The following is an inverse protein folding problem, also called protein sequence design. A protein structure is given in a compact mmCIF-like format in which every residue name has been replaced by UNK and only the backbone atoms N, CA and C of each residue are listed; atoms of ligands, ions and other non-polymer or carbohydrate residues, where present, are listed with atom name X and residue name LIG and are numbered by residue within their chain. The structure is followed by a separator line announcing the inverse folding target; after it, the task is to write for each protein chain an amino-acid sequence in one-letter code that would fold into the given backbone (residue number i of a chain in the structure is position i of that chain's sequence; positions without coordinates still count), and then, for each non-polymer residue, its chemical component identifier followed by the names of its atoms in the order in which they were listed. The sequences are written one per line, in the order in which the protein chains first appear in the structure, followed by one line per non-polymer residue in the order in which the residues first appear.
data_IF_970547504874
#
_entry.id   IF_970547504874
#
_cell.length_a   1.000
_cell.length_b   1.000
_cell.length_c   1.000
_cell.angle_alpha   90.00
_cell.angle_beta   90.00
_cell.angle_gamma   90.00
#
_symmetry.space_group_name_H-M   'P 1'
#
loop_
_entity.id
_entity.type
_entity.pdbx_description
1 polymer ?
#
# COMPACT_ATOMS: atom_id res chain seq x y z
N UNK A 1 -16.20 18.96 9.97
CA UNK A 1 -15.44 18.60 9.09
C UNK A 1 -15.80 17.60 8.06
N UNK A 2 -16.12 17.70 6.86
CA UNK A 2 -16.74 16.64 5.57
C UNK A 2 -15.33 15.95 5.71
N UNK A 3 -15.25 14.75 5.61
CA UNK A 3 -14.06 13.58 5.18
C UNK A 3 -14.80 11.91 4.26
N UNK A 4 -14.27 12.04 3.29
CA UNK A 4 -15.00 10.96 2.48
C UNK A 4 -13.48 10.20 2.67
N UNK A 5 -14.33 8.88 3.02
CA UNK A 5 -13.33 7.75 3.15
C UNK A 5 -13.22 7.14 1.95
N UNK A 6 -12.10 7.31 0.81
CA UNK A 6 -12.43 6.45 -0.46
C UNK A 6 -11.77 4.86 -0.49
N UNK A 7 -12.37 4.10 -0.66
CA UNK A 7 -12.37 2.86 -0.33
C UNK A 7 -12.50 1.33 -1.03
N UNK A 8 -12.66 0.58 -1.68
CA UNK A 8 -12.55 -0.54 -2.49
C UNK A 8 -11.88 -0.15 -4.32
N UNK A 9 -12.84 0.38 -4.59
CA UNK A 9 -11.81 -0.56 -6.19
C UNK A 9 -12.13 -1.59 -7.19
N UNK A 10 -11.18 -1.25 -8.28
CA UNK A 10 -11.16 -2.38 -8.73
C UNK A 10 -9.76 -3.46 -8.87
N UNK A 11 -8.86 -3.87 -7.78
CA UNK A 11 -7.84 -3.99 -7.52
C UNK A 11 -8.01 -5.28 -6.78
N UNK A 12 -7.31 -6.42 -6.68
CA UNK A 12 -7.50 -7.73 -6.00
C UNK A 12 -7.75 -7.64 -4.81
N UNK A 13 -7.02 -6.34 -4.07
CA UNK A 13 -7.13 -5.79 -2.57
C UNK A 13 -8.30 -5.46 -2.57
N UNK A 14 -9.40 -5.28 -2.72
CA UNK A 14 -10.84 -4.36 -3.06
C UNK A 14 -11.22 -5.15 -1.27
N UNK A 15 -11.10 -5.81 -0.83
CA UNK A 15 -11.93 -6.73 0.05
C UNK A 15 -11.60 -5.94 1.52
N UNK A 16 -10.07 -5.77 1.44
CA UNK A 16 -9.23 -5.41 2.30
C UNK A 16 -9.50 -3.73 2.61
N UNK A 17 -9.00 -3.08 1.60
CA UNK A 17 -9.65 -2.10 1.07
C UNK A 17 -11.24 -1.11 1.64
N UNK A 18 -12.05 -1.83 1.84
CA UNK A 18 -13.67 -1.71 2.18
C UNK A 18 -13.17 -2.02 3.25
N UNK A 19 -12.22 -3.06 4.08
CA UNK A 19 -12.26 -3.35 5.86
C UNK A 19 -11.13 -2.09 6.33
N UNK A 20 -10.80 -1.86 5.76
CA UNK A 20 -9.45 -0.05 6.21
C UNK A 20 -10.61 0.94 6.00
N UNK A 21 -11.26 0.81 4.81
CA UNK A 21 -11.93 1.93 4.64
C UNK A 21 -12.93 2.17 5.77
N UNK A 22 -13.64 0.91 6.15
CA UNK A 22 -14.93 1.08 6.94
C UNK A 22 -14.35 1.68 8.67
N UNK A 23 -13.40 0.95 9.14
CA UNK A 23 -12.46 1.45 10.09
C UNK A 23 -11.91 1.94 10.33
N UNK A 24 -11.42 2.83 9.18
CA UNK A 24 -10.67 4.39 9.51
C UNK A 24 -12.30 5.31 9.78
N UNK A 25 -13.34 5.10 8.46
CA UNK A 25 -14.37 6.16 8.72
C UNK A 25 -15.17 6.04 10.07
N UNK A 26 -15.18 4.66 11.05
CA UNK A 26 -15.61 5.03 12.05
C UNK A 26 -14.34 5.54 13.26
N UNK A 27 -13.40 5.28 12.72
CA UNK A 27 -12.37 6.32 13.39
C UNK A 27 -12.40 7.80 14.19
N UNK A 28 -12.78 8.20 12.52
CA UNK A 28 -13.17 9.49 12.18
C UNK A 28 -14.16 10.15 12.76
N UNK A 29 -15.00 9.44 12.76
CA UNK A 29 -15.77 9.57 13.34
C UNK A 29 -16.28 9.54 15.20
N UNK A 30 -15.43 9.17 15.82
CA UNK A 30 -15.39 8.79 17.41
C UNK A 30 -14.62 10.10 17.62
N UNK A 31 -14.06 10.82 16.32
CA UNK A 31 -12.94 12.22 16.65
C UNK A 31 -13.68 13.09 16.42
N UNK A 32 -15.08 13.00 16.26
CA UNK A 32 -16.03 14.27 15.93
C UNK A 32 -16.06 14.37 14.27
N UNK A 33 -15.83 14.06 13.56
CA UNK A 33 -15.78 14.62 12.02
C UNK A 33 -17.01 13.80 11.55
N UNK A 34 -17.47 14.26 10.42
CA UNK A 34 -18.62 14.12 9.00
C UNK A 34 -18.15 13.35 8.28
N UNK A 35 -17.71 11.98 8.94
CA UNK A 35 -16.96 11.14 8.23
C UNK A 35 -17.92 10.24 6.94
N UNK A 36 -17.50 9.90 5.59
CA UNK A 36 -18.53 8.80 5.05
C UNK A 36 -17.83 8.09 4.32
N UNK A 37 -18.19 6.50 4.19
CA UNK A 37 -17.22 5.36 3.19
C UNK A 37 -17.68 5.87 2.07
N UNK A 38 -16.78 5.83 0.37
CA UNK A 38 -17.32 5.92 -0.59
C UNK A 38 -16.57 4.32 -1.28
N UNK A 39 -17.49 3.56 -2.14
CA UNK A 39 -16.48 2.73 -3.11
C UNK A 39 -16.05 3.65 -3.93
N UNK A 40 -14.63 3.75 -4.40
CA UNK A 40 -14.59 4.21 -5.51
C UNK A 40 -15.05 3.21 -6.79
N UNK A 41 -15.37 1.93 -7.08
CA UNK A 41 -15.67 1.66 -8.26
C UNK A 41 -16.89 1.43 -8.58
N UNK A 42 -17.94 0.83 -7.72
CA UNK A 42 -19.05 0.96 -7.51
C UNK A 42 -20.30 2.31 -7.09
N UNK A 43 -19.39 2.85 -6.75
CA UNK A 43 -19.93 4.07 -6.02
C UNK A 43 -20.79 4.57 -5.25
N UNK A 44 -22.02 5.38 -5.09
CA UNK A 44 -22.70 5.59 -3.83
C UNK A 44 -24.56 6.02 -4.90
N UNK A 45 -25.25 5.33 -4.16
CA UNK A 45 -26.33 5.68 -4.90
C UNK A 45 -27.07 6.64 -4.25
N UNK A 46 -27.83 8.23 -4.99
CA UNK A 46 -28.32 9.12 -4.16
C UNK A 46 -29.62 9.17 -4.09
N UNK A 47 -30.64 9.00 -3.42
CA UNK A 47 -31.80 9.02 -3.46
C UNK A 47 -32.42 10.56 -3.90
N UNK A 48 -33.44 10.42 -5.04
CA UNK A 48 -34.01 11.52 -5.48
C UNK A 48 -33.87 12.82 -4.75
N UNK A 49 -33.65 13.66 -5.49
CA UNK A 49 -33.55 14.90 -4.61
C UNK A 49 -32.37 15.24 -3.58
N UNK A 50 -31.89 14.13 -2.76
CA UNK A 50 -31.20 14.08 -2.03
C UNK A 50 -29.85 15.00 -2.04
N UNK A 51 -29.35 15.67 -1.39
CA UNK A 51 -28.62 16.47 -1.23
C UNK A 51 -26.95 15.58 -1.43
N UNK A 52 -25.77 15.83 -1.70
CA UNK A 52 -24.45 15.48 -1.75
C UNK A 52 -23.91 15.81 -0.11
N UNK A 53 -24.61 16.86 0.43
CA UNK A 53 -23.81 17.67 2.09
C UNK A 53 -24.82 16.47 2.98
N UNK A 54 -25.92 15.60 2.47
CA UNK A 54 -26.18 14.99 3.46
C UNK A 54 -26.04 13.46 4.01
N UNK A 55 -24.78 13.05 2.93
CA UNK A 55 -24.39 12.11 3.42
C UNK A 55 -23.43 11.81 4.23
N UNK A 56 -23.00 12.97 4.41
CA UNK A 56 -21.94 12.93 5.58
C UNK A 56 -22.29 12.89 6.96
N UNK A 57 -23.59 13.40 7.02
CA UNK A 57 -24.43 13.27 8.41
C UNK A 57 -24.94 12.09 8.77
N UNK A 58 -25.14 11.01 7.53
CA UNK A 58 -25.44 9.93 8.20
C UNK A 58 -24.70 8.63 8.08
N UNK A 59 -24.60 7.26 8.51
CA UNK A 59 -23.65 6.99 8.72
C UNK A 59 -24.22 5.88 6.80
N UNK A 60 -23.29 5.63 6.76
CA UNK A 60 -23.41 4.57 5.17
C UNK A 60 -22.88 3.21 5.78
N UNK A 61 -21.99 3.60 6.47
CA UNK A 61 -21.27 2.26 6.94
C UNK A 61 -21.72 1.47 8.12
N UNK A 62 -21.75 0.06 8.21
CA UNK A 62 -22.03 -0.50 9.58
C UNK A 62 -20.71 -0.23 10.46
N UNK A 63 -20.95 -0.11 11.92
CA UNK A 63 -19.81 -0.27 12.78
C UNK A 63 -19.28 -1.92 12.97
N UNK A 64 -20.15 -3.01 12.11
CA UNK A 64 -19.84 -4.13 12.01
C UNK A 64 -19.72 -4.86 11.11
N UNK A 65 -18.92 -3.57 10.02
CA UNK A 65 -18.55 -4.05 9.11
C UNK A 65 -17.71 -5.50 8.92
N UNK A 66 -18.30 -6.67 8.45
CA UNK A 66 -17.50 -7.87 8.26
C UNK A 66 -17.46 -7.94 6.78
N UNK A 67 -16.04 -8.01 6.17
CA UNK A 67 -16.21 -8.11 5.08
C UNK A 67 -15.17 -9.86 4.64
N UNK A 68 -16.20 -10.44 4.03
CA UNK A 68 -14.89 -11.67 3.56
C UNK A 68 -13.88 -11.64 3.09
N UNK A 69 -13.14 -12.44 3.41
CA UNK A 69 -11.57 -12.23 3.23
C UNK A 69 -10.92 -13.07 1.70
N UNK A 70 -12.32 -13.13 1.24
CA UNK A 70 -12.46 -13.87 -0.45
C UNK A 70 -11.64 -12.89 -1.02
N UNK A 71 -11.03 -13.23 -2.21
CA UNK A 71 -10.17 -12.99 -2.88
C UNK A 71 -10.87 -13.04 -4.22
N UNK A 72 -11.36 -11.64 -4.80
CA UNK A 72 -12.10 -11.63 -5.82
C UNK A 72 -11.21 -11.56 -7.10
N UNK A 73 -11.50 -12.32 -8.15
CA UNK A 73 -10.86 -12.31 -9.59
C UNK A 73 -11.11 -10.90 -10.41
N UNK A 74 -10.39 -9.79 -11.35
CA UNK A 74 -10.83 -9.08 -12.08
C UNK A 74 -12.29 -8.88 -12.76
N UNK A 75 -12.46 -10.12 -13.18
CA UNK A 75 -13.82 -10.44 -13.44
C UNK A 75 -14.62 -10.70 -13.26
N UNK A 76 -14.82 -11.13 -11.79
CA UNK A 76 -15.66 -10.96 -10.58
C UNK A 76 -15.85 -9.97 -10.47
N UNK A 77 -15.26 -8.67 -10.06
CA UNK A 77 -14.98 -7.53 -9.63
C UNK A 77 -15.65 -6.32 -10.64
N UNK A 78 -15.76 -6.76 -11.99
CA UNK A 78 -16.19 -6.08 -12.82
C UNK A 78 -17.61 -6.87 -13.48
N UNK A 79 -18.05 -7.77 -13.21
CA UNK A 79 -19.50 -8.15 -12.80
C UNK A 79 -20.32 -6.99 -11.27
N UNK A 80 -19.70 -7.04 -10.26
CA UNK A 80 -20.14 -5.92 -9.73
C UNK A 80 -20.94 -4.81 -10.21
N UNK A 81 -20.28 -3.90 -11.13
CA UNK A 81 -21.18 -2.93 -11.57
C UNK A 81 -21.92 -3.38 -12.55
N UNK A 82 -23.35 -3.19 -12.20
CA UNK A 82 -24.51 -3.37 -13.13
C UNK A 82 -24.84 -2.11 -13.85
N UNK A 83 -24.27 -1.22 -13.68
CA UNK A 83 -24.82 0.27 -14.10
C UNK A 83 -24.67 0.83 -15.65
N UNK A 84 -23.75 -0.14 -16.01
CA UNK A 84 -23.19 0.12 -17.56
C UNK A 84 -22.00 0.84 -17.96
N UNK A 85 -21.79 1.44 -16.47
CA UNK A 85 -20.63 2.63 -17.19
C UNK A 85 -18.83 1.82 -17.10
N UNK A 86 -18.16 2.42 -17.52
CA UNK A 86 -16.91 1.31 -18.11
C UNK A 86 -15.84 2.05 -16.99
N UNK A 87 -15.91 4.00 -16.57
CA UNK A 87 -14.56 4.16 -16.15
C UNK A 87 -13.97 3.68 -14.57
N UNK A 88 -12.96 3.96 -13.71
CA UNK A 88 -12.80 3.28 -12.67
C UNK A 88 -13.63 3.90 -11.83
N UNK A 89 -14.30 5.30 -11.76
CA UNK A 89 -14.86 6.10 -10.45
C UNK A 89 -16.57 5.88 -10.88
N UNK A 90 -16.67 5.06 -9.83
CA UNK A 90 -18.49 4.65 -9.78
C UNK A 90 -19.74 5.95 -9.37
N UNK A 91 -20.93 5.27 -9.28
CA UNK A 91 -21.63 6.37 -9.91
C UNK A 91 -21.79 7.37 -8.54
N UNK A 92 -21.63 9.32 -8.59
CA UNK A 92 -21.54 10.00 -8.10
C UNK A 92 -20.27 10.34 -7.22
N UNK A 93 -19.40 9.14 -7.07
CA UNK A 93 -17.87 9.35 -6.89
C UNK A 93 -17.18 10.16 -6.36
N UNK A 94 -16.86 11.11 -7.75
CA UNK A 94 -16.28 12.66 -7.56
C UNK A 94 -17.12 13.86 -7.27
N UNK A 95 -18.41 13.64 -7.39
CA UNK A 95 -19.67 14.62 -6.74
C UNK A 95 -19.75 14.56 -5.45
N UNK A 96 -19.45 13.12 -4.83
CA UNK A 96 -19.19 13.27 -3.24
C UNK A 96 -17.84 13.96 -2.91
N UNK A 97 -16.81 13.41 -3.33
CA UNK A 97 -15.29 13.65 -3.13
C UNK A 97 -15.51 15.24 -3.42
N UNK A 98 -16.08 16.22 -4.36
CA UNK A 98 -16.08 17.32 -4.36
C UNK A 98 -16.75 18.42 -3.68
N UNK A 99 -17.38 17.64 -2.68
CA UNK A 99 -18.38 18.22 -2.00
C UNK A 99 -17.85 17.60 -0.19
N UNK A 100 -16.52 17.20 -0.19
CA UNK A 100 -15.78 16.90 0.94
C UNK A 100 -14.80 18.14 0.96
N UNK A 101 -14.34 18.35 2.50
CA UNK A 101 -13.48 19.12 2.76
C UNK A 101 -11.91 18.85 2.67
N UNK A 102 -12.28 17.38 2.62
CA UNK A 102 -10.92 16.20 2.52
C UNK A 102 -11.18 15.26 2.27
N UNK A 103 -10.47 14.51 1.40
CA UNK A 103 -10.23 12.30 0.81
C UNK A 103 -9.17 11.91 2.21
N UNK A 104 -9.95 10.75 2.81
CA UNK A 104 -8.83 9.60 2.96
C UNK A 104 -8.71 8.50 1.99
N UNK A 105 -7.53 8.60 1.55
CA UNK A 105 -7.25 7.57 0.56
C UNK A 105 -6.93 6.11 1.11
N UNK A 106 -8.01 4.96 1.28
CA UNK A 106 -8.32 3.78 1.99
C UNK A 106 -8.31 2.89 1.08
N UNK A 107 -7.61 2.68 -0.41
CA UNK A 107 -7.00 2.07 -1.35
C UNK A 107 -5.72 1.43 -1.28
N UNK A 108 -6.02 0.20 -1.75
CA UNK A 108 -4.85 -0.89 -1.88
C UNK A 108 -4.89 -1.29 -3.23
N UNK A 109 -3.06 -1.29 -3.66
CA UNK A 109 -3.26 -2.26 -5.01
C UNK A 109 -3.78 -1.17 -6.43
N UNK A 110 -3.01 -1.54 -7.17
CA UNK A 110 -3.48 -1.18 -8.62
C UNK A 110 -3.58 0.44 -8.54
N UNK A 111 -4.79 0.47 -9.21
CA UNK A 111 -4.87 1.78 -9.61
C UNK A 111 -5.69 3.01 -8.52
N UNK A 112 -5.73 2.22 -7.17
CA UNK A 112 -5.80 2.88 -5.85
C UNK A 112 -4.25 3.71 -5.59
N UNK A 113 -3.09 2.64 -5.88
CA UNK A 113 -1.55 2.75 -5.09
C UNK A 113 -0.67 3.54 -6.03
N UNK A 114 -1.34 3.58 -7.94
CA UNK A 114 -0.15 3.75 -8.88
C UNK A 114 0.10 4.95 -9.11
N UNK A 115 -0.84 6.11 -8.23
CA UNK A 115 -1.35 7.55 -9.13
C UNK A 115 -2.27 7.63 -9.66
N UNK A 116 -2.89 6.86 -10.53
CA UNK A 116 -3.81 7.46 -11.63
C UNK A 116 -5.02 8.05 -10.74
N UNK A 117 -6.11 7.69 -9.61
CA UNK A 117 -6.55 8.16 -8.55
C UNK A 117 -6.19 9.58 -8.19
N UNK A 118 -5.14 9.48 -7.51
CA UNK A 118 -4.41 10.77 -6.87
C UNK A 118 -4.42 11.85 -8.08
N UNK A 119 -4.18 11.12 -9.59
CA UNK A 119 -4.20 12.47 -10.29
C UNK A 119 -5.21 12.72 -10.92
N UNK A 120 -6.60 11.78 -10.68
CA UNK A 120 -7.86 12.42 -11.16
C UNK A 120 -8.15 13.68 -9.48
N UNK A 121 -8.03 13.17 -8.39
CA UNK A 121 -8.24 14.08 -7.82
C UNK A 121 -7.28 15.39 -7.39
N UNK A 122 -5.72 15.49 -8.24
CA UNK A 122 -5.30 16.57 -8.33
C UNK A 122 -5.78 17.53 -9.53
N UNK A 123 -6.65 16.75 -10.60
CA UNK A 123 -7.25 17.90 -11.67
C UNK A 123 -8.78 18.03 -11.28
N UNK A 124 -9.22 18.10 -10.28
CA UNK A 124 -10.39 18.23 -9.49
C UNK A 124 -9.96 18.47 -8.28
N UNK A 125 -9.03 19.39 -7.84
CA UNK A 125 -8.65 20.54 -6.86
C UNK A 125 -9.14 19.35 -5.55
N UNK A 126 -9.35 18.53 -5.30
CA UNK A 126 -9.61 17.52 -4.43
C UNK A 126 -8.57 17.31 -3.40
N UNK A 127 -8.33 17.64 -1.66
CA UNK A 127 -7.43 17.39 -0.96
C UNK A 127 -7.24 16.40 -0.55
N UNK A 128 -6.54 15.39 -0.85
CA UNK A 128 -6.72 13.77 0.17
C UNK A 128 -4.92 13.58 0.95
N UNK A 129 -5.11 12.52 1.56
CA UNK A 129 -4.38 11.45 2.05
C UNK A 129 -3.19 11.36 1.38
N UNK A 130 -2.28 10.63 1.73
CA UNK A 130 -1.17 10.03 1.34
C UNK A 130 -0.40 10.69 0.07
N UNK A 131 0.92 10.08 -0.30
CA UNK A 131 1.67 10.77 -1.45
C UNK A 131 0.91 11.07 -2.50
N UNK A 132 0.90 11.95 -3.76
CA UNK A 132 0.60 12.39 -5.09
C UNK A 132 1.27 11.71 -5.83
N UNK A 133 0.40 11.75 -7.41
CA UNK A 133 0.83 10.62 -8.03
C UNK A 133 1.58 10.55 -8.48
N UNK A 134 2.67 11.38 -8.72
CA UNK A 134 3.97 10.94 -9.13
C UNK A 134 5.17 10.31 -7.81
N UNK A 135 4.74 10.08 -6.89
CA UNK A 135 5.76 9.65 -5.96
C UNK A 135 5.13 8.57 -5.41
N UNK A 136 3.67 7.86 -5.93
CA UNK A 136 2.48 6.77 -5.59
C UNK A 136 2.83 5.95 -6.78
N UNK A 137 3.29 6.58 -8.51
CA UNK A 137 3.72 5.85 -9.15
C UNK A 137 5.16 5.37 -9.24
N UNK A 138 5.94 6.03 -9.20
CA UNK A 138 7.58 5.38 -8.74
C UNK A 138 7.14 4.63 -7.44
N UNK A 139 6.65 4.59 -5.93
CA UNK A 139 6.72 3.37 -5.30
C UNK A 139 6.31 2.07 -5.92
N UNK A 140 4.87 2.23 -7.09
CA UNK A 140 4.73 0.96 -7.29
C UNK A 140 5.31 0.40 -8.29
N UNK A 141 6.27 0.68 -8.80
CA UNK A 141 7.59 0.59 -9.65
C UNK A 141 9.05 0.23 -8.82
N UNK A 142 8.84 -1.35 -9.22
CA UNK A 142 10.25 -1.71 -7.77
C UNK A 142 11.25 -1.27 -8.64
N UNK A 143 11.61 -1.37 -9.91
CA UNK A 143 13.02 -0.94 -10.99
C UNK A 143 13.01 0.27 -10.68
N UNK A 144 11.90 1.31 -10.80
CA UNK A 144 12.31 2.58 -10.72
C UNK A 144 12.78 3.44 -9.30
N UNK A 145 11.89 2.62 -8.43
CA UNK A 145 12.31 2.67 -7.08
C UNK A 145 13.53 2.60 -6.30
N UNK A 146 14.13 1.12 -6.88
CA UNK A 146 15.04 1.15 -6.60
C UNK A 146 16.65 1.47 -7.30
N UNK A 147 15.88 1.76 -8.49
CA UNK A 147 17.11 2.88 -9.05
C UNK A 147 17.72 4.25 -8.23
N UNK A 148 16.35 4.60 -7.82
CA UNK A 148 16.35 6.29 -7.16
C UNK A 148 17.05 6.12 -5.57
N UNK A 149 16.75 4.48 -4.97
CA UNK A 149 17.28 4.45 -3.93
C UNK A 149 18.56 4.06 -3.87
N UNK A 150 19.50 3.08 -5.18
CA UNK A 150 20.84 2.89 -5.57
C UNK A 150 21.41 4.05 -5.52
N UNK A 151 20.71 5.07 -5.99
CA UNK A 151 21.58 6.65 -6.46
C UNK A 151 21.52 7.23 -4.91
N UNK A 152 21.13 7.33 -4.27
CA UNK A 152 20.48 8.08 -2.56
C UNK A 152 21.30 6.64 -1.82
N UNK A 153 22.34 5.98 -1.98
CA UNK A 153 23.06 5.81 -1.45
C UNK A 153 22.28 4.44 -0.23
N UNK A 154 21.11 4.07 -0.93
CA UNK A 154 20.03 3.95 0.48
C UNK A 154 20.54 1.90 -0.28
N UNK A 155 20.83 0.92 0.25
CA UNK A 155 20.72 -0.48 0.12
C UNK A 155 19.59 -1.03 0.03
N UNK A 156 19.53 -1.96 -1.31
CA UNK A 156 18.43 -2.88 -1.94
C UNK A 156 19.36 -4.28 -2.68
N UNK A 157 18.25 -5.11 -2.90
CA UNK A 157 18.78 -6.06 -3.35
C UNK A 157 19.21 -5.31 -4.67
N UNK A 158 20.53 -6.40 -5.36
CA UNK A 158 21.09 -6.20 -6.69
C UNK A 158 19.79 -6.69 -7.54
N UNK A 159 19.66 -6.43 -8.45
CA UNK A 159 18.76 -6.29 -9.39
C UNK A 159 19.16 -6.53 -10.96
N UNK A 160 17.85 -7.19 -11.89
CA UNK A 160 17.86 -6.61 -13.27
C UNK A 160 16.59 -6.72 -13.99
N UNK A 161 15.96 -5.75 -15.07
CA UNK A 161 14.84 -5.69 -15.45
C UNK A 161 14.81 -6.62 -16.59
N UNK A 162 13.84 -7.35 -16.87
CA UNK A 162 13.98 -8.18 -17.72
C UNK A 162 12.67 -8.09 -18.63
N UNK A 163 13.09 -8.00 -20.20
CA UNK A 163 11.74 -8.00 -21.44
C UNK A 163 11.55 -9.23 -21.56
N UNK A 164 10.65 -9.30 -22.40
CA UNK A 164 10.21 -11.37 -22.73
C UNK A 164 11.15 -10.92 -23.87
N UNK A 165 11.97 -10.11 -24.74
CA UNK A 165 12.93 -10.29 -25.96
C UNK A 165 13.73 -10.29 -25.49
N UNK A 166 14.35 -10.46 -24.29
CA UNK A 166 15.29 -10.88 -23.34
C UNK A 166 15.86 -12.03 -23.61
N UNK A 167 14.81 -13.25 -23.91
CA UNK A 167 15.04 -14.35 -23.45
C UNK A 167 15.28 -14.77 -22.32
N UNK A 168 15.44 -16.19 -21.88
CA UNK A 168 15.44 -16.97 -20.98
C UNK A 168 16.79 -17.07 -19.85
N UNK A 169 17.80 -16.57 -20.32
CA UNK A 169 19.24 -16.66 -19.70
C UNK A 169 20.39 -15.24 -19.81
N UNK A 170 19.43 -14.35 -19.34
CA UNK A 170 20.27 -13.02 -18.86
C UNK A 170 21.69 -13.13 -18.45
N UNK A 171 22.98 -12.46 -18.98
CA UNK A 171 23.74 -12.48 -17.97
C UNK A 171 23.55 -11.42 -16.77
N UNK A 172 23.20 -11.54 -15.44
CA UNK A 172 23.24 -11.49 -14.18
C UNK A 172 24.63 -11.17 -13.36
N UNK A 173 24.38 -10.26 -12.89
CA UNK A 173 25.81 -9.79 -11.87
C UNK A 173 25.80 -10.75 -10.79
N UNK A 174 24.90 -11.38 -10.32
CA UNK A 174 24.44 -12.07 -9.10
C UNK A 174 23.99 -13.74 -9.41
N UNK A 175 24.34 -14.91 -8.41
CA UNK A 175 23.77 -15.85 -9.05
C UNK A 175 22.79 -16.70 -7.85
N UNK A 176 22.41 -18.01 -8.25
CA UNK A 176 21.41 -18.75 -7.26
C UNK A 176 21.54 -18.69 -6.08
N UNK A 177 20.63 -18.82 -5.00
CA UNK A 177 19.26 -18.01 -5.23
C UNK A 177 18.99 -17.02 -5.90
N UNK A 178 17.59 -16.54 -6.47
CA UNK A 178 17.21 -15.49 -6.92
C UNK A 178 15.35 -15.39 -6.91
N UNK A 179 15.40 -13.27 -6.71
CA UNK A 179 14.08 -13.87 -6.78
C UNK A 179 13.41 -13.04 -8.05
N UNK A 180 12.25 -13.68 -8.52
CA UNK A 180 11.37 -13.16 -9.59
C UNK A 180 10.43 -12.46 -9.34
N UNK A 181 10.05 -11.80 -9.98
CA UNK A 181 9.01 -10.72 -9.65
C UNK A 181 8.66 -10.19 -10.54
N UNK A 182 6.99 -9.71 -10.87
CA UNK A 182 6.41 -8.54 -11.78
C UNK A 182 7.03 -7.16 -11.14
N UNK A 183 7.26 -6.15 -12.10
CA UNK A 183 7.76 -5.19 -11.34
C UNK A 183 6.68 -4.13 -11.20
N UNK A 184 5.70 -4.28 -11.42
CA UNK A 184 4.46 -3.94 -11.09
C UNK A 184 3.66 -4.72 -10.54
N UNK A 185 2.45 -3.86 -9.50
CA UNK A 185 1.54 -4.84 -8.47
C UNK A 185 2.36 -4.89 -7.48
N UNK A 186 1.69 -5.31 -6.27
CA UNK A 186 1.71 -5.80 -4.89
C UNK A 186 1.33 -7.14 -4.44
N UNK A 187 1.44 -7.47 -3.10
CA UNK A 187 0.60 -8.54 -2.46
C UNK A 187 1.53 -10.02 -2.80
N UNK A 188 3.08 -10.12 -3.28
CA UNK A 188 3.82 -11.14 -3.67
C UNK A 188 2.94 -12.11 -4.71
N UNK A 189 2.24 -11.61 -5.63
CA UNK A 189 1.77 -11.88 -6.75
C UNK A 189 2.60 -13.04 -7.60
N UNK A 190 3.36 -13.74 -8.29
CA UNK A 190 3.92 -13.93 -9.04
C UNK A 190 5.09 -14.10 -8.66
N UNK A 191 5.65 -13.75 -7.32
CA UNK A 191 6.80 -13.70 -6.97
C UNK A 191 7.34 -15.02 -6.26
N UNK A 192 8.99 -15.72 -7.12
CA UNK A 192 9.28 -17.09 -6.86
C UNK A 192 10.84 -17.11 -6.61
N UNK A 193 11.15 -17.86 -5.69
CA UNK A 193 12.80 -17.79 -5.25
C UNK A 193 13.01 -19.30 -6.78
N UNK A 194 13.90 -18.99 -7.24
CA UNK A 194 14.69 -19.83 -7.72
C UNK A 194 15.78 -20.08 -7.59
N UNK A 195 16.29 -21.10 -8.12
CA UNK A 195 17.56 -22.01 -7.42
C UNK A 195 18.17 -22.43 -8.80
N UNK A 196 17.67 -22.74 -10.11
CA UNK A 196 18.62 -23.22 -11.43
C UNK A 196 18.32 -22.33 -12.27
N UNK A 197 18.46 -23.13 -13.75
CA UNK A 197 18.25 -22.03 -15.14
C UNK A 197 16.98 -22.47 -14.89
N UNK A 198 16.37 -23.99 -14.66
CA UNK A 198 15.30 -24.46 -15.08
C UNK A 198 14.11 -23.57 -14.48
N UNK A 199 14.34 -23.28 -13.17
CA UNK A 199 13.26 -22.90 -12.27
C UNK A 199 13.25 -21.09 -13.01
N UNK A 200 14.22 -20.67 -12.78
CA UNK A 200 14.12 -19.31 -13.68
C UNK A 200 13.08 -19.12 -15.12
N UNK A 201 14.12 -20.07 -15.91
CA UNK A 201 12.75 -19.84 -17.20
C UNK A 201 11.44 -20.48 -16.99
N UNK A 202 10.82 -21.02 -15.72
CA UNK A 202 9.39 -20.95 -15.55
C UNK A 202 9.20 -20.41 -14.96
N UNK A 203 9.74 -19.72 -14.37
CA UNK A 203 9.06 -18.26 -13.29
C UNK A 203 9.01 -16.96 -14.27
N UNK A 204 10.38 -16.78 -15.16
CA UNK A 204 9.70 -15.68 -16.15
C UNK A 204 8.51 -16.10 -17.06
N UNK A 205 8.47 -17.54 -17.45
CA UNK A 205 7.16 -17.64 -18.45
C UNK A 205 6.25 -17.23 -17.84
N UNK A 206 6.06 -17.53 -16.57
CA UNK A 206 4.55 -17.53 -16.00
C UNK A 206 4.59 -16.04 -15.40
N UNK A 207 5.56 -14.89 -15.09
CA UNK A 207 5.43 -13.71 -14.60
C UNK A 207 5.29 -12.73 -15.85
N UNK A 208 5.50 -12.92 -16.88
CA UNK A 208 5.29 -12.08 -18.32
C UNK A 208 3.62 -12.16 -18.63
N UNK A 209 2.88 -13.20 -17.62
CA UNK A 209 1.49 -12.80 -17.83
C UNK A 209 0.99 -12.05 -17.15
N UNK A 210 1.68 -11.65 -16.23
CA UNK A 210 1.32 -9.93 -15.55
C UNK A 210 2.05 -8.93 -15.28
N UNK A 211 3.10 -9.22 -16.02
CA UNK A 211 3.83 -7.98 -16.43
C UNK A 211 4.71 -7.95 -17.45
N UNK A 212 4.80 -6.65 -18.49
CA UNK A 212 5.69 -6.83 -19.44
C UNK A 212 7.33 -6.79 -18.77
N UNK A 213 7.76 -6.50 -17.78
CA UNK A 213 8.54 -5.88 -17.18
C UNK A 213 9.00 -6.59 -16.12
N UNK A 214 9.57 -7.89 -15.89
CA UNK A 214 10.22 -8.74 -14.67
C UNK A 214 11.56 -7.96 -13.75
N UNK A 215 11.48 -8.00 -12.54
CA UNK A 215 12.50 -7.93 -12.28
C UNK A 215 13.08 -8.81 -11.15
N UNK A 216 14.89 -9.25 -11.55
CA UNK A 216 15.09 -10.42 -11.25
C UNK A 216 16.06 -9.83 -9.85
N UNK A 217 16.28 -10.18 -8.82
CA UNK A 217 16.87 -9.75 -7.36
C UNK A 217 17.46 -10.72 -6.81
N UNK A 218 18.97 -10.48 -6.29
CA UNK A 218 19.96 -11.66 -5.61
C UNK A 218 18.37 -11.77 -4.39
N UNK A 219 18.91 -13.04 -4.19
CA UNK A 219 18.64 -13.64 -2.69
C UNK A 219 18.94 -12.88 -1.65
N UNK A 220 18.51 -11.85 -0.86
CA UNK A 220 18.92 -12.16 0.32
C UNK A 220 18.36 -12.44 1.38
N UNK A 221 19.45 -13.26 2.53
CA UNK A 221 19.07 -13.88 3.59
C UNK A 221 19.21 -13.00 4.18
N UNK A 222 18.36 -12.98 5.58
CA UNK A 222 18.18 -11.72 6.94
C UNK A 222 16.62 -11.78 7.10
N UNK A 223 16.31 -11.29 8.47
CA UNK A 223 15.03 -11.47 9.34
C UNK A 223 14.47 -10.34 8.30
N UNK A 224 13.14 -10.15 8.27
CA UNK A 224 11.81 -9.38 7.58
C UNK A 224 11.57 -8.77 8.67
N UNK A 225 11.21 -7.19 8.13
CA UNK A 225 11.11 -5.91 9.29
C UNK A 225 10.27 -5.09 8.08
N UNK A 226 8.96 -4.57 8.77
CA UNK A 226 8.49 -3.22 8.56
C UNK A 226 8.19 -2.29 9.53
N UNK A 227 8.31 -0.74 8.61
CA UNK A 227 8.73 0.54 9.26
C UNK A 227 7.60 1.74 8.73
N UNK A 228 6.03 1.45 9.05
CA UNK A 228 5.57 2.97 9.01
C UNK A 228 5.83 4.45 8.96
N UNK A 229 6.00 4.87 8.30
CA UNK A 229 6.39 6.45 8.50
C UNK A 229 5.27 6.84 8.41
N UNK A 230 4.43 7.98 9.31
CA UNK A 230 4.33 9.20 9.51
C UNK A 230 4.37 10.43 9.82
N UNK A 231 3.63 11.31 8.79
CA UNK A 231 4.05 12.88 8.81
C UNK A 231 5.94 13.35 9.19
N UNK A 232 6.86 12.14 8.49
CA UNK A 232 8.24 12.49 8.75
C UNK A 232 8.86 11.48 9.78
N UNK A 233 8.09 10.72 10.77
CA UNK A 233 8.60 10.12 11.89
C UNK A 233 8.05 8.66 11.71
N UNK A 234 9.29 7.97 12.01
CA UNK A 234 9.12 6.15 11.58
C UNK A 234 8.98 5.43 12.86
N UNK A 235 7.99 5.06 12.71
CA UNK A 235 7.45 4.21 14.37
C UNK A 235 7.95 3.07 14.55
N UNK A 236 8.47 2.60 15.68
CA UNK A 236 8.52 1.27 15.86
C UNK A 236 8.51 -0.02 14.68
N UNK A 237 9.56 -0.83 15.20
CA UNK A 237 9.54 -1.85 13.89
C UNK A 237 8.65 -2.98 14.31
N UNK A 238 8.27 -3.49 13.31
CA UNK A 238 7.33 -4.96 13.71
C UNK A 238 8.07 -5.92 12.75
N UNK A 239 8.42 -7.41 13.08
CA UNK A 239 8.89 -7.76 12.77
C UNK A 239 8.28 -8.89 12.51
N UNK A 240 8.44 -9.36 11.15
CA UNK A 240 7.65 -10.60 10.24
C UNK A 240 8.32 -11.85 10.56
N UNK A 241 8.20 -12.75 10.98
CA UNK A 241 8.54 -14.06 11.35
C UNK A 241 7.79 -15.28 10.53
N UNK A 242 8.12 -15.77 9.11
CA UNK A 242 7.17 -16.82 8.84
C UNK A 242 7.93 -18.41 9.83
N UNK A 243 7.41 -19.05 9.67
CA UNK A 243 7.14 -20.65 10.60
C UNK A 243 8.16 -21.30 9.90
N UNK A 244 7.38 -21.23 8.64
CA UNK A 244 7.35 -22.47 7.19
C UNK A 244 7.65 -21.76 5.88
N UNK A 245 8.78 -21.76 5.37
CA UNK A 245 8.77 -21.07 4.19
C UNK A 245 9.36 -19.61 4.67
N UNK A 246 8.69 -18.84 3.32
CA UNK A 246 8.98 -17.10 3.07
C UNK A 246 7.52 -16.07 3.18
N UNK A 247 7.86 -15.04 3.23
CA UNK A 247 6.33 -14.37 3.22
C UNK A 247 5.96 -14.05 1.82
N UNK A 248 4.78 -15.05 1.48
CA UNK A 248 4.30 -15.20 0.25
C UNK A 248 2.88 -14.84 0.27
N UNK A 249 1.79 -14.86 -0.22
CA UNK A 249 0.13 -14.42 -0.53
C UNK A 249 -0.32 -15.35 0.29
N UNK A 250 -0.35 -16.54 0.86
CA UNK A 250 -1.13 -17.45 1.55
C UNK A 250 -0.68 -16.36 2.86
N UNK A 251 0.82 -16.43 3.07
CA UNK A 251 0.81 -15.98 4.48
C UNK A 251 0.54 -14.55 4.86
N UNK A 252 -0.13 -13.67 4.05
CA UNK A 252 -0.46 -12.62 4.38
C UNK A 252 -2.05 -12.01 4.51
N UNK A 253 -2.82 -13.33 4.36
CA UNK A 253 -4.40 -13.17 4.41
C UNK A 253 -5.03 -14.22 5.16
N UNK A 254 -4.04 -15.29 5.56
CA UNK A 254 -4.53 -16.67 6.38
C UNK A 254 -4.49 -16.35 7.97
N UNK A 255 -5.61 -16.16 8.59
CA UNK A 255 -5.64 -16.00 10.19
C UNK A 255 -5.07 -16.87 10.73
N UNK A 256 -3.94 -17.15 10.72
CA UNK A 256 -3.65 -18.75 11.86
C UNK A 256 -2.81 -19.46 11.34
N UNK A 257 -1.55 -18.98 12.38
CA UNK A 257 -0.66 -20.38 12.37
C UNK A 257 0.99 -20.41 12.19
N UNK A 258 0.93 -19.57 10.28
CA UNK A 258 2.01 -19.79 9.72
C UNK A 258 3.00 -18.54 10.10
N UNK A 259 2.22 -17.08 9.98
CA UNK A 259 3.19 -16.00 10.39
C UNK A 259 2.95 -15.18 11.43
N UNK A 260 4.19 -15.00 12.54
CA UNK A 260 3.93 -14.02 13.46
C UNK A 260 4.02 -12.54 13.66
N UNK A 261 4.05 -12.07 13.91
CA UNK A 261 4.30 -10.21 14.08
C UNK A 261 4.49 -9.93 15.54
N UNK A 262 5.92 -9.67 15.40
CA UNK A 262 6.69 -9.20 16.75
C UNK A 262 6.46 -7.50 16.59
N UNK A 263 6.09 -7.21 17.85
CA UNK A 263 6.14 -5.47 17.61
C UNK A 263 6.22 -5.03 19.56
N UNK A 264 7.33 -4.38 19.43
CA UNK A 264 8.13 -4.42 19.08
C UNK A 264 9.81 -5.37 19.14
N UNK A 265 10.52 -5.64 18.18
CA UNK A 265 10.79 -6.80 17.55
C UNK A 265 12.48 -6.61 18.54
N UNK A 266 12.92 -7.80 19.28
CA UNK A 266 14.11 -7.76 19.74
C UNK A 266 15.27 -8.13 18.79
N UNK A 267 15.77 -6.74 18.65
CA UNK A 267 16.90 -6.22 18.31
C UNK A 267 17.58 -5.48 18.83
N UNK A 268 19.11 -5.29 18.16
CA UNK A 268 19.98 -4.07 18.46
C UNK A 268 19.73 -2.79 18.21
N UNK A 269 19.27 -1.78 19.45
CA UNK A 269 19.05 -0.44 19.32
C UNK A 269 19.63 0.30 17.61
N UNK A 270 21.13 -0.17 17.61
CA UNK A 270 21.88 0.62 16.68
C UNK A 270 21.09 0.05 14.98
N UNK A 271 20.74 -1.14 14.87
CA UNK A 271 20.19 -1.36 13.96
C UNK A 271 18.48 -0.95 13.82
N UNK A 272 17.77 -1.18 14.90
CA UNK A 272 16.41 -0.36 14.98
C UNK A 272 16.22 1.29 14.72
N UNK A 273 17.57 2.39 14.92
CA UNK A 273 17.91 3.53 14.68
C UNK A 273 18.09 3.63 13.50
N UNK A 274 18.73 2.58 12.36
CA UNK A 274 19.09 2.86 11.08
C UNK A 274 18.30 2.17 10.71
N UNK A 275 17.24 1.33 11.22
CA UNK A 275 16.02 1.36 10.03
C UNK A 275 15.01 2.61 10.00
N UNK A 276 14.98 3.22 11.33
CA UNK A 276 14.11 4.77 11.00
C UNK A 276 14.59 5.53 10.37
N UNK A 277 15.97 5.81 10.42
CA UNK A 277 16.70 6.78 9.47
C UNK A 277 16.48 6.52 8.47
N UNK A 278 16.74 5.16 7.53
CA UNK A 278 16.45 4.43 6.41
C UNK A 278 14.79 4.64 5.92
N UNK A 279 13.82 4.12 6.60
CA UNK A 279 12.53 4.17 6.06
C UNK A 279 12.27 5.89 5.92
N UNK A 280 12.35 6.70 6.60
CA UNK A 280 12.40 8.45 6.46
C UNK A 280 12.97 8.83 5.45
N UNK A 281 14.13 8.52 4.87
CA UNK A 281 15.08 8.83 3.58
C UNK A 281 14.36 8.33 2.22
N UNK A 282 14.01 6.93 2.50
CA UNK A 282 13.35 6.30 1.45
C UNK A 282 12.23 6.98 0.88
N UNK A 283 11.35 7.42 2.05
CA UNK A 283 10.35 7.74 1.41
C UNK A 283 10.19 9.14 1.02
N UNK A 284 11.44 9.73 1.69
CA UNK A 284 12.11 11.42 0.99
C UNK A 284 12.50 10.86 -0.33
N UNK A 285 13.51 10.35 -0.98
CA UNK A 285 13.99 10.06 -2.18
C UNK A 285 12.72 9.75 -2.96
N UNK A 286 11.92 8.82 -2.61
CA UNK A 286 10.78 8.28 -3.46
C UNK A 286 9.57 9.69 -3.73
N UNK A 287 9.73 10.57 -2.77
CA UNK A 287 8.66 12.17 -2.80
C UNK A 287 7.78 11.73 -2.55
N UNK A 288 7.81 10.94 -1.20
CA UNK A 288 6.16 10.51 -0.74
C UNK A 288 6.09 11.15 0.27
N UNK A 289 4.73 11.24 1.04
CA UNK A 289 4.62 12.07 1.76
C UNK A 289 3.64 11.57 2.74
N UNK A 290 3.02 12.55 4.20
CA UNK A 290 2.49 12.09 4.71
C UNK A 290 2.43 10.59 5.41
N UNK A 291 2.03 9.70 4.67
CA UNK A 291 2.35 8.42 5.35
C UNK A 291 2.30 7.44 4.35
N UNK A 292 3.36 6.33 4.96
CA UNK A 292 3.41 5.02 3.76
C UNK A 292 4.22 3.97 4.94
N UNK A 293 4.67 2.61 3.95
CA UNK A 293 5.39 1.89 5.24
C UNK A 293 6.32 1.62 3.94
N UNK A 294 7.83 1.21 4.81
CA UNK A 294 8.75 0.70 4.06
C UNK A 294 9.18 -0.38 4.35
N UNK A 295 9.56 -1.56 4.02
CA UNK A 295 9.45 -2.99 4.59
C UNK A 295 11.19 -3.34 4.11
N UNK A 296 11.43 -4.11 4.63
CA UNK A 296 13.14 -4.48 5.15
C UNK A 296 13.59 -5.71 5.23
N UNK A 297 14.78 -6.25 4.44
CA UNK A 297 15.29 -7.18 5.35
C UNK A 297 16.55 -6.97 5.84
N UNK A 298 16.86 -7.44 6.95
CA UNK A 298 18.45 -6.93 7.67
C UNK A 298 19.13 -8.71 7.60
N UNK A 299 20.85 -8.44 7.73
CA UNK A 299 21.47 -9.22 8.11
C UNK A 299 22.61 -8.74 9.10
N UNK A 300 23.99 -9.67 8.98
CA UNK A 300 25.09 -9.33 9.72
C UNK A 300 25.63 -8.00 8.54
N UNK A 301 25.33 -7.88 7.15
CA UNK A 301 25.94 -6.92 6.27
C UNK A 301 25.03 -5.42 5.94
N UNK A 302 24.12 -5.38 6.58
CA UNK A 302 23.40 -4.12 7.10
C UNK A 302 21.40 -4.04 6.86
N UNK A 303 21.10 -2.94 6.63
CA UNK A 303 19.24 -3.07 6.71
C UNK A 303 19.47 -2.72 4.39
N UNK A 304 18.42 -3.53 4.10
CA UNK A 304 18.29 -3.93 2.79
C UNK A 304 17.05 -3.15 2.48
N UNK A 305 16.52 -2.33 1.88
CA UNK A 305 14.88 -1.88 1.38
C UNK A 305 14.34 -2.58 0.44
N UNK A 306 13.17 -3.68 0.81
CA UNK A 306 12.65 -4.21 -0.04
C UNK A 306 11.83 -3.85 -1.14
N UNK A 307 10.99 -3.08 -0.84
CA UNK A 307 9.87 -1.89 -1.25
C UNK A 307 9.36 -1.07 -0.09
N UNK A 308 9.02 0.22 -0.78
CA UNK A 308 7.77 1.25 -0.20
C UNK A 308 6.54 1.31 -0.61
N UNK A 309 5.67 1.39 0.71
CA UNK A 309 4.30 0.88 0.39
C UNK A 309 3.28 2.27 0.63
N UNK A 310 2.75 3.49 -0.17
CA UNK A 310 2.33 4.13 -0.59
C UNK A 310 1.29 4.35 0.38
N UNK A 311 -0.06 3.24 0.08
CA UNK A 311 -1.02 3.27 0.64
C UNK A 311 -1.40 1.50 1.50
N UNK A 312 -0.23 1.42 2.69
CA UNK A 312 -0.17 0.78 3.07
C UNK A 312 -1.70 -0.09 4.05
N UNK A 313 -1.82 -1.27 4.48
CA UNK A 313 -3.39 -1.38 5.32
C UNK A 313 -3.40 -1.05 6.22
N UNK A 314 -4.81 -0.60 6.37
CA UNK A 314 -4.97 0.10 7.56
C UNK A 314 -6.31 -0.58 8.61
N UNK A 315 -6.58 -1.81 8.55
CA UNK A 315 -7.27 -2.46 9.21
C UNK A 315 -6.32 -2.48 10.65
N UNK A 316 -6.89 -2.75 12.01
CA UNK A 316 -6.41 -2.66 13.25
C UNK A 316 -5.09 -3.72 13.52
N UNK A 317 -5.50 -4.84 12.71
CA UNK A 317 -4.80 -6.06 12.52
C UNK A 317 -3.43 -6.03 11.14
N UNK A 318 -3.23 -4.82 10.84
CA UNK A 318 -2.32 -4.92 9.60
C UNK A 318 -1.34 -3.83 10.68
N UNK A 319 0.05 -3.87 9.64
CA UNK A 319 1.40 -3.49 10.35
C UNK A 319 1.37 -2.48 11.17
N UNK A 320 1.18 -1.12 9.76
CA UNK A 320 1.11 0.40 10.57
C UNK A 320 0.42 0.56 11.98
N UNK A 321 -0.84 0.20 11.93
CA UNK A 321 -1.42 0.62 13.82
C UNK A 321 -1.04 0.01 14.32
N UNK A 322 -0.79 -1.69 14.40
CA UNK A 322 0.30 -2.31 15.52
C UNK A 322 1.57 -1.20 15.70
N UNK A 323 1.80 -0.85 14.99
CA UNK A 323 3.25 -0.14 15.37
C UNK A 323 2.99 1.03 16.00
N UNK A 324 1.72 1.66 15.09
CA UNK A 324 1.73 3.02 16.28
C UNK A 324 1.08 2.53 17.58
N UNK A 325 0.36 1.49 17.83
CA UNK A 325 -0.28 0.78 19.26
C UNK A 325 0.96 0.95 20.10
N UNK A 326 2.39 0.07 19.54
CA UNK A 326 3.26 -0.07 20.15
C UNK A 326 4.02 1.10 20.74
N UNK A 327 3.83 2.31 19.72
CA UNK A 327 4.24 3.61 20.19
C UNK A 327 3.64 4.61 21.17
N UNK A 328 1.86 4.00 21.56
CA UNK A 328 1.40 4.59 22.70
C UNK A 328 0.47 5.10 21.99
N UNK A 329 -0.16 5.24 20.03
CA UNK A 329 -1.15 5.74 19.44
C UNK A 329 -2.00 5.09 19.18
N UNK A 330 -3.21 5.36 19.61
CA UNK A 330 -4.55 4.92 19.53
C UNK A 330 -5.47 4.99 17.95
N UNK A 331 -5.61 4.10 17.67
CA UNK A 331 -5.79 3.97 16.08
C UNK A 331 -6.92 4.59 15.52
N UNK A 332 -7.63 5.83 16.51
CA UNK A 332 -8.12 6.83 16.30
C UNK A 332 -7.41 7.93 15.97
N UNK A 333 -6.52 8.26 16.80
CA UNK A 333 -5.29 9.21 17.04
C UNK A 333 -4.26 9.12 15.54
N UNK A 334 -3.99 7.60 15.27
CA UNK A 334 -3.48 7.34 13.61
C UNK A 334 -4.20 8.46 12.73
N UNK A 335 -5.19 7.70 12.71
CA UNK A 335 -6.44 8.18 11.21
C UNK A 335 -6.17 9.69 11.57
N UNK A 336 -6.78 10.21 12.48
CA UNK A 336 -6.46 11.64 12.48
C UNK A 336 -5.30 12.16 12.51
N UNK A 337 -4.26 12.29 12.79
CA UNK A 337 -2.88 12.53 12.38
C UNK A 337 -2.40 12.62 11.25
N UNK A 338 -2.80 11.53 10.41
CA UNK A 338 -2.92 11.81 8.48
C UNK A 338 -3.61 12.57 8.23
N UNK A 339 -4.98 12.99 8.71
CA UNK A 339 -5.57 13.96 8.48
C UNK A 339 -4.77 15.16 8.15
N UNK A 340 -4.81 15.25 9.47
CA UNK A 340 -4.37 16.44 9.80
C UNK A 340 -2.77 16.73 9.49
N UNK A 341 -2.11 16.29 9.44
CA UNK A 341 -0.37 16.16 9.01
C UNK A 341 -0.55 16.56 7.23
N UNK A 342 -1.93 15.83 6.61
CA UNK A 342 -1.74 16.44 5.00
C UNK A 342 -2.21 17.62 4.95
N UNK A 343 -2.72 18.28 5.81
CA UNK A 343 -3.46 19.09 6.02
C UNK A 343 -2.75 20.59 6.23
N UNK A 344 -1.78 20.20 7.20
CA UNK A 344 -0.57 21.34 7.50
C UNK A 344 0.73 21.16 5.99
N UNK A 345 0.54 20.17 5.15
CA UNK A 345 1.64 20.09 3.78
C UNK A 345 0.76 21.12 2.57
N UNK A 346 -0.95 21.12 2.86
CA UNK A 346 -1.59 21.63 1.93
C UNK A 346 -1.51 23.49 2.07
N UNK A 347 -1.42 23.36 3.45
CA UNK A 347 -1.21 25.09 3.50
C UNK A 347 0.08 25.60 3.26
N UNK A 348 1.42 24.30 3.31
CA UNK A 348 2.78 25.17 3.33
C UNK A 348 2.98 25.19 1.77
N UNK A 349 1.95 24.55 0.68
CA UNK A 349 2.27 24.68 -0.80
C UNK A 349 1.18 25.94 -1.04
N UNK A 350 0.90 26.27 -0.54
CA UNK A 350 -0.42 27.24 -0.89
C UNK A 350 0.35 28.79 -0.24
N UNK A 351 1.49 28.60 -0.43
CA UNK A 351 2.61 29.69 0.60
C UNK A 351 3.66 30.39 -0.16
#
# INVERSE_FOLDING_TARGET
MKIAVLAGGKSTERNVSLSSGSKITNALRSKGYDATMIDLFLGYELEKGQNVEDIFKTSNTSTDYEINDDVLTDADIEKLRTDGTVGLFGKNVLRILQAADFVFLALHGGDGENGKVQAVLDLNNIKYTGSGSLASGIAMDKAISKEIMLYNDIKTAKFSVLHEEDGIHPQLDFGYPMVVKPNNGGSSIGTRIVHDDKELAESLSDAYRFDDEIIVEEFITGREFSLGVVNGEAMPAIEIVVNDGWYDYEHKFQTGSTTQFITPPNIDEDVHSEMKRVAVQTMAVLGMTNYGRVDFLTNETGVYVIEANNLPGMTPLSLLPQEAEAAGISYEDLCESIVLGKQKLYKQLEK
#
